data_IF_943066986389
#
_entry.id   IF_943066986389
#
_cell.length_a   1.000
_cell.length_b   1.000
_cell.length_c   1.000
_cell.angle_alpha   90.00
_cell.angle_beta   90.00
_cell.angle_gamma   90.00
#
_symmetry.space_group_name_H-M   'P 1'
#
loop_
_entity.id
_entity.type
_entity.pdbx_description
1 polymer ?
#
# COMPACT_ATOMS: atom_id res chain seq x y z
N UNK A 1 32.21 -34.42 56.11
CA UNK A 1 32.25 -33.36 55.05
C UNK A 1 32.69 -33.12 53.79
N UNK A 2 31.33 -33.46 53.07
CA UNK A 2 31.45 -32.84 51.42
C UNK A 2 29.22 -32.78 51.34
N UNK A 3 29.33 -31.97 51.00
CA UNK A 3 28.28 -31.57 50.59
C UNK A 3 27.90 -31.12 49.08
N UNK A 4 27.21 -32.09 48.29
CA UNK A 4 26.73 -31.80 46.82
C UNK A 4 26.16 -30.97 47.23
N UNK A 5 25.85 -29.46 46.21
CA UNK A 5 24.62 -28.81 46.13
C UNK A 5 24.90 -29.52 44.48
N UNK A 6 22.89 -30.03 44.47
CA UNK A 6 22.20 -29.96 43.43
C UNK A 6 22.09 -28.68 42.07
N UNK A 7 22.89 -28.21 41.57
CA UNK A 7 22.39 -27.26 40.98
C UNK A 7 21.42 -27.39 39.85
N UNK A 8 20.12 -26.79 40.32
CA UNK A 8 18.95 -26.75 39.29
C UNK A 8 19.02 -25.91 38.14
N UNK A 9 19.71 -26.54 36.96
CA UNK A 9 19.15 -25.53 35.70
C UNK A 9 17.99 -24.92 35.36
N UNK A 10 17.70 -23.63 35.39
CA UNK A 10 16.49 -23.12 35.04
C UNK A 10 16.21 -23.59 33.88
N UNK A 11 15.01 -24.22 34.00
CA UNK A 11 14.49 -24.68 31.97
C UNK A 11 13.98 -22.84 31.69
N UNK A 12 14.56 -22.36 31.08
CA UNK A 12 14.04 -21.24 29.99
C UNK A 12 13.15 -22.03 29.11
N UNK A 13 11.63 -22.08 29.40
CA UNK A 13 10.74 -22.34 28.21
C UNK A 13 10.91 -20.54 27.49
N UNK A 14 11.31 -21.03 26.35
CA UNK A 14 10.78 -20.14 25.68
C UNK A 14 9.60 -20.09 24.97
N UNK A 15 8.67 -19.64 25.14
CA UNK A 15 7.31 -19.49 24.56
C UNK A 15 7.32 -19.59 23.19
N UNK A 16 7.17 -19.84 22.28
CA UNK A 16 7.09 -19.91 21.08
C UNK A 16 5.82 -20.23 19.99
N UNK A 17 4.67 -20.13 21.17
CA UNK A 17 3.82 -19.94 20.17
C UNK A 17 3.06 -19.18 19.63
N UNK A 18 3.69 -17.79 19.10
CA UNK A 18 3.24 -16.73 18.26
C UNK A 18 3.90 -16.64 16.59
N UNK A 19 5.01 -17.41 16.50
CA UNK A 19 5.45 -18.04 15.01
C UNK A 19 4.61 -18.33 13.75
N UNK A 20 4.26 -19.23 14.38
CA UNK A 20 3.32 -20.23 13.79
C UNK A 20 2.24 -19.93 12.90
N UNK A 21 1.42 -19.07 13.27
CA UNK A 21 0.11 -18.49 13.01
C UNK A 21 0.60 -17.35 11.54
N UNK A 22 1.60 -16.45 12.30
CA UNK A 22 2.66 -15.66 11.31
C UNK A 22 3.07 -16.33 10.05
N UNK A 23 3.49 -17.37 10.21
CA UNK A 23 4.68 -17.58 9.50
C UNK A 23 3.84 -18.66 8.49
N UNK A 24 2.51 -19.13 8.93
CA UNK A 24 1.36 -19.80 8.20
C UNK A 24 0.65 -18.71 7.03
N UNK A 25 0.39 -17.98 7.87
CA UNK A 25 -0.30 -16.34 6.53
C UNK A 25 0.49 -16.18 5.88
N UNK A 26 1.56 -15.51 5.88
CA UNK A 26 2.81 -15.08 5.33
C UNK A 26 2.84 -16.31 3.72
N UNK A 27 2.90 -17.29 4.23
CA UNK A 27 3.45 -18.42 3.42
C UNK A 27 2.16 -19.04 2.62
N UNK A 28 0.75 -19.05 3.42
CA UNK A 28 -0.39 -19.09 2.24
C UNK A 28 -0.36 -17.66 1.04
N UNK A 29 -0.12 -16.97 2.05
CA UNK A 29 0.20 -15.53 0.85
C UNK A 29 1.03 -15.47 -0.23
N UNK A 30 2.03 -16.02 -0.39
CA UNK A 30 3.30 -16.06 -0.76
C UNK A 30 3.26 -17.51 -1.83
N UNK A 31 2.14 -18.30 -1.31
CA UNK A 31 1.88 -19.69 -2.43
C UNK A 31 1.43 -18.75 -3.63
N UNK A 32 0.52 -17.46 -3.45
CA UNK A 32 -0.28 -16.96 -4.72
C UNK A 32 0.65 -16.10 -5.50
N UNK A 33 1.53 -15.70 -5.03
CA UNK A 33 2.86 -15.18 -5.68
C UNK A 33 3.57 -16.34 -6.97
N UNK A 34 3.46 -17.66 -6.01
CA UNK A 34 4.28 -18.40 -7.13
C UNK A 34 5.15 -19.43 -6.32
N UNK A 35 5.36 -19.15 -5.07
CA UNK A 35 6.61 -19.54 -3.90
C UNK A 35 5.91 -20.03 -2.26
N UNK A 36 6.12 -21.16 -2.31
CA UNK A 36 5.78 -22.25 -1.00
C UNK A 36 6.58 -21.82 0.01
N UNK A 37 6.51 -20.61 0.94
CA UNK A 37 8.00 -20.35 1.97
C UNK A 37 7.42 -19.37 2.45
N UNK A 38 7.81 -19.27 3.66
CA UNK A 38 7.48 -18.11 4.68
C UNK A 38 7.97 -16.96 4.71
N UNK A 39 7.98 -15.96 4.60
CA UNK A 39 7.76 -14.52 4.30
C UNK A 39 8.63 -13.97 5.51
N UNK A 40 9.87 -13.83 5.89
CA UNK A 40 10.24 -13.33 7.07
C UNK A 40 10.36 -11.72 7.13
N UNK A 41 9.36 -10.90 7.86
CA UNK A 41 8.70 -9.27 7.83
C UNK A 41 9.83 -9.07 8.99
N UNK A 42 10.75 -8.63 8.47
CA UNK A 42 12.17 -8.12 9.18
C UNK A 42 11.34 -5.98 9.64
N UNK A 43 10.53 -5.87 10.25
CA UNK A 43 10.18 -4.44 10.33
C UNK A 43 10.98 -3.27 10.76
N UNK A 44 11.24 -3.77 12.06
CA UNK A 44 12.55 -2.76 12.61
C UNK A 44 13.68 -2.77 11.14
N UNK A 45 13.88 -3.50 10.89
CA UNK A 45 14.85 -3.09 9.93
C UNK A 45 14.39 -2.64 8.84
N UNK A 46 13.61 -2.49 8.58
CA UNK A 46 12.98 -1.80 6.71
C UNK A 46 12.85 -0.14 7.39
N UNK A 47 12.27 0.14 8.52
CA UNK A 47 12.04 1.24 9.12
C UNK A 47 13.06 1.85 10.13
N UNK A 48 14.71 1.42 9.43
CA UNK A 48 15.36 1.36 10.33
C UNK A 48 16.39 2.94 10.31
N UNK A 49 15.73 3.30 9.22
CA UNK A 49 16.36 4.71 8.71
C UNK A 49 15.52 6.11 8.34
N UNK A 50 14.19 5.92 9.32
CA UNK A 50 13.25 6.90 9.25
C UNK A 50 13.71 8.09 10.55
N UNK A 51 14.48 7.15 11.86
CA UNK A 51 15.03 8.39 12.64
C UNK A 51 16.31 8.64 12.40
N UNK A 52 17.01 8.47 11.40
CA UNK A 52 18.45 8.90 11.00
C UNK A 52 18.25 9.95 10.29
N UNK A 53 19.66 11.06 10.58
CA UNK A 53 20.08 12.03 9.40
C UNK A 53 20.11 12.11 8.29
N UNK A 54 19.38 12.83 7.65
CA UNK A 54 19.71 12.11 6.02
C UNK A 54 20.07 13.37 5.30
N UNK A 55 20.83 13.83 4.11
CA UNK A 55 21.49 15.33 3.92
C UNK A 55 19.90 15.61 2.44
N UNK A 56 19.54 16.36 2.47
CA UNK A 56 18.79 17.31 1.21
C UNK A 56 19.13 16.81 -0.40
N UNK A 57 20.25 16.17 -0.55
CA UNK A 57 20.89 15.97 -2.07
C UNK A 57 20.32 14.61 -1.74
N UNK A 58 20.21 14.33 -0.57
CA UNK A 58 19.07 12.26 -0.87
C UNK A 58 18.13 12.44 -1.07
N UNK A 59 17.31 13.49 -0.63
CA UNK A 59 15.86 13.74 -1.07
C UNK A 59 15.75 14.03 -2.35
N UNK A 60 16.34 15.10 -2.45
CA UNK A 60 16.35 15.33 -4.19
C UNK A 60 16.47 14.42 -4.79
N UNK A 61 17.35 13.25 -5.07
CA UNK A 61 18.14 12.31 -5.98
C UNK A 61 17.04 11.81 -6.11
N UNK A 62 16.24 11.59 -4.97
CA UNK A 62 14.48 10.47 -4.77
C UNK A 62 13.63 11.52 -5.56
N UNK A 63 13.79 12.62 -5.90
CA UNK A 63 12.36 13.19 -6.81
C UNK A 63 12.78 13.23 -8.02
N UNK A 64 14.25 12.84 -8.50
CA UNK A 64 14.41 13.17 -9.84
C UNK A 64 14.82 11.82 -10.55
N UNK A 65 14.22 10.60 -9.85
CA UNK A 65 14.11 9.30 -10.08
C UNK A 65 13.12 9.43 -11.67
N UNK A 66 13.21 7.73 -12.35
CA UNK A 66 12.34 7.61 -13.29
C UNK A 66 12.42 8.72 -14.45
N UNK A 67 13.17 9.15 -14.81
CA UNK A 67 13.31 9.94 -16.16
C UNK A 67 14.40 9.32 -16.99
N UNK A 68 14.52 9.10 -18.16
CA UNK A 68 15.45 9.00 -19.13
C UNK A 68 16.81 8.80 -18.90
N UNK A 69 17.19 9.62 -17.90
CA UNK A 69 18.65 9.03 -17.54
C UNK A 69 19.03 9.00 -15.97
N UNK A 70 17.74 8.73 -15.15
CA UNK A 70 17.97 8.64 -13.85
C UNK A 70 17.47 7.26 -13.59
N UNK A 71 16.50 6.31 -14.42
CA UNK A 71 16.33 4.85 -14.28
C UNK A 71 17.00 4.58 -14.33
N UNK A 72 17.54 3.35 -13.47
CA UNK A 72 18.80 2.99 -13.16
C UNK A 72 18.52 1.43 -14.46
N UNK A 73 19.48 1.05 -14.87
CA UNK A 73 19.88 -0.56 -15.66
C UNK A 73 19.53 -1.74 -14.53
N UNK A 74 18.88 -2.62 -15.21
CA UNK A 74 18.60 -3.80 -14.58
C UNK A 74 19.79 -4.70 -13.54
N UNK A 75 20.51 -4.08 -13.84
CA UNK A 75 21.94 -4.65 -12.75
C UNK A 75 22.30 -3.71 -12.11
N UNK A 76 21.76 -2.16 -11.93
CA UNK A 76 21.89 -1.22 -10.83
C UNK A 76 21.05 -1.39 -9.91
N UNK A 77 19.80 -2.12 -10.73
CA UNK A 77 18.70 -2.20 -9.51
C UNK A 77 19.18 -2.66 -7.89
N UNK A 78 18.83 -2.02 -6.95
CA UNK A 78 18.77 -3.01 -5.55
C UNK A 78 17.95 -3.86 -5.43
N UNK A 79 18.52 -4.80 -4.89
CA UNK A 79 18.00 -5.90 -4.43
C UNK A 79 17.90 -6.32 -2.77
N UNK A 80 18.82 -5.24 -2.21
CA UNK A 80 18.94 -5.19 -0.63
C UNK A 80 17.45 -5.16 0.22
N UNK A 81 17.43 -5.31 0.97
CA UNK A 81 16.38 -5.04 1.92
C UNK A 81 15.52 -3.33 1.39
N UNK A 82 15.13 -3.14 1.66
CA UNK A 82 14.28 -1.35 1.10
C UNK A 82 13.91 -0.79 2.18
N UNK A 83 14.74 0.76 2.44
CA UNK A 83 14.50 1.12 3.76
C UNK A 83 14.11 2.88 3.56
N UNK A 84 12.74 2.88 3.28
CA UNK A 84 12.33 4.11 3.23
C UNK A 84 12.36 4.87 4.51
N UNK A 85 12.34 6.35 4.40
CA UNK A 85 12.15 7.25 5.14
C UNK A 85 12.31 8.76 4.98
N UNK A 86 11.61 8.85 3.59
CA UNK A 86 11.56 10.43 3.34
C UNK A 86 9.52 10.63 3.43
N UNK A 87 9.35 9.58 3.21
CA UNK A 87 7.62 9.67 3.56
C UNK A 87 7.72 9.58 5.13
N UNK A 88 8.28 9.79 5.79
CA UNK A 88 8.35 10.21 7.16
C UNK A 88 8.77 11.67 7.43
N UNK A 89 9.33 12.45 6.68
CA UNK A 89 9.23 13.84 6.30
C UNK A 89 8.01 14.79 5.74
N UNK A 90 7.83 13.49 4.70
CA UNK A 90 6.74 13.98 4.45
C UNK A 90 5.36 14.45 4.79
N UNK A 91 5.50 13.14 6.21
CA UNK A 91 4.05 13.18 7.30
C UNK A 91 4.20 14.10 8.19
N UNK A 92 5.70 14.41 8.24
CA UNK A 92 5.75 15.30 9.60
C UNK A 92 5.83 16.71 8.91
N UNK A 93 6.20 17.16 7.84
CA UNK A 93 5.68 18.32 6.65
C UNK A 93 4.14 18.25 6.91
N UNK A 94 3.37 17.51 6.27
CA UNK A 94 1.62 17.72 5.66
C UNK A 94 1.26 17.58 7.93
N UNK A 95 1.63 16.84 8.75
CA UNK A 95 1.15 17.11 9.95
C UNK A 95 1.68 18.76 10.43
N UNK A 96 2.32 18.85 10.66
CA UNK A 96 2.81 20.19 11.23
C UNK A 96 2.43 21.58 10.29
N UNK A 97 2.23 20.99 9.04
CA UNK A 97 1.04 22.13 8.61
C UNK A 97 -0.39 22.15 8.90
N UNK A 98 -1.02 20.42 8.95
CA UNK A 98 -2.61 20.93 9.15
C UNK A 98 -2.37 21.43 11.32
N UNK A 99 -1.27 21.50 12.15
CA UNK A 99 -1.41 22.40 13.21
C UNK A 99 -1.18 23.31 13.10
N UNK A 100 -0.47 23.63 12.27
CA UNK A 100 -0.38 25.11 11.63
C UNK A 100 -1.71 26.16 11.41
N UNK A 101 -2.57 25.16 10.62
CA UNK A 101 -3.93 25.59 10.10
C UNK A 101 -4.63 25.32 11.01
N UNK A 102 -4.80 24.51 11.54
CA UNK A 102 -5.77 23.84 13.23
C UNK A 102 -5.28 25.29 13.55
N UNK A 103 -4.63 25.84 14.41
CA UNK A 103 -4.07 26.85 15.17
C UNK A 103 -4.54 28.31 14.58
N UNK A 104 -4.52 28.37 13.18
CA UNK A 104 -5.46 29.22 13.07
C UNK A 104 -6.91 29.59 13.24
N UNK A 105 -7.22 28.56 12.96
CA UNK A 105 -9.22 27.93 13.10
C UNK A 105 -9.24 27.94 14.46
N UNK A 106 -8.58 27.56 15.52
CA UNK A 106 -9.37 26.95 16.17
C UNK A 106 -9.12 28.30 17.70
N UNK A 107 -7.09 29.00 17.83
CA UNK A 107 -6.78 30.00 18.18
C UNK A 107 -7.16 31.27 17.68
N UNK A 108 -7.38 31.40 16.11
CA UNK A 108 -7.96 32.86 15.63
C UNK A 108 -8.95 32.62 15.22
N UNK A 109 -10.38 31.57 15.51
CA UNK A 109 -11.02 31.87 14.97
C UNK A 109 -11.53 31.82 13.70
N UNK A 110 -10.46 31.58 13.12
CA UNK A 110 -10.43 32.02 11.20
C UNK A 110 -11.02 30.58 10.49
N UNK A 111 -11.98 31.09 10.07
CA UNK A 111 -12.85 29.59 8.87
C UNK A 111 -12.28 29.63 8.05
N UNK A 112 -11.97 30.25 7.31
CA UNK A 112 -10.66 30.32 5.87
C UNK A 112 -9.74 29.51 5.91
N UNK A 113 -9.32 28.76 7.43
CA UNK A 113 -8.21 27.85 7.46
C UNK A 113 -8.78 26.83 7.53
N UNK A 114 -10.58 26.61 7.24
CA UNK A 114 -11.16 25.29 6.80
C UNK A 114 -10.92 24.75 5.49
N UNK A 115 -10.95 25.07 4.33
CA UNK A 115 -10.35 24.56 3.11
C UNK A 115 -9.12 24.10 3.40
N UNK A 116 -8.43 24.72 3.74
CA UNK A 116 -6.47 24.42 3.97
C UNK A 116 -7.03 22.82 4.91
N UNK A 117 -7.48 22.78 5.84
CA UNK A 117 -7.36 21.61 7.04
C UNK A 117 -8.09 20.69 6.18
N UNK A 118 -8.78 20.68 5.78
CA UNK A 118 -9.52 19.38 4.20
C UNK A 118 -8.59 19.09 3.70
N UNK A 119 -8.08 20.26 3.16
CA UNK A 119 -7.36 19.90 2.05
C UNK A 119 -5.67 18.86 2.22
N UNK A 120 -4.90 19.54 3.31
CA UNK A 120 -4.05 19.02 4.17
C UNK A 120 -4.25 17.95 4.96
N UNK A 121 -4.97 17.70 5.79
CA UNK A 121 -5.94 16.80 6.37
C UNK A 121 -6.12 15.20 5.52
N UNK A 122 -6.53 15.43 4.40
CA UNK A 122 -7.11 14.61 3.99
C UNK A 122 -5.46 14.14 3.00
N UNK A 123 -4.75 14.97 2.33
CA UNK A 123 -3.56 14.63 1.93
C UNK A 123 -2.75 13.43 2.95
N UNK A 124 -2.20 13.73 4.46
CA UNK A 124 -1.52 14.32 5.42
C UNK A 124 -1.20 12.53 5.16
N UNK A 125 -1.67 11.31 5.49
CA UNK A 125 -1.92 10.09 5.56
C UNK A 125 -1.24 8.81 4.19
N UNK A 126 -2.79 9.32 3.08
CA UNK A 126 -2.32 8.94 1.76
C UNK A 126 -1.67 9.25 1.14
N UNK A 127 -0.56 10.55 1.25
CA UNK A 127 0.37 11.22 0.47
C UNK A 127 1.31 10.28 0.79
N UNK A 128 1.65 10.88 2.31
CA UNK A 128 2.54 9.93 2.70
C UNK A 128 2.99 8.69 2.39
N UNK A 129 2.13 7.59 2.54
CA UNK A 129 2.06 6.27 2.35
C UNK A 129 2.45 5.82 0.26
N UNK A 130 2.03 7.06 -0.54
CA UNK A 130 2.14 7.57 -1.86
C UNK A 130 3.71 7.32 -1.93
N UNK A 131 4.24 7.96 -0.84
CA UNK A 131 6.20 8.37 -0.92
C UNK A 131 6.28 7.33 -0.20
N UNK A 132 6.18 6.62 0.24
CA UNK A 132 6.44 4.98 1.21
C UNK A 132 7.19 3.85 -0.31
N UNK A 133 5.74 4.04 -1.05
CA UNK A 133 5.74 3.13 -1.95
C UNK A 133 6.75 3.71 -3.29
N UNK A 134 6.38 4.97 -3.79
CA UNK A 134 7.70 5.54 -4.26
C UNK A 134 9.06 5.38 -3.72
N UNK A 135 9.78 5.34 -2.60
CA UNK A 135 10.50 5.01 -2.34
C UNK A 135 10.87 3.19 -2.08
N UNK A 136 10.10 2.64 -2.02
CA UNK A 136 10.23 0.89 -1.81
C UNK A 136 9.92 0.60 -3.99
N UNK A 137 9.59 1.47 -4.38
CA UNK A 137 10.12 0.71 -5.73
C UNK A 137 11.66 0.72 -6.69
N UNK A 138 11.82 -0.58 -6.14
CA UNK A 138 13.83 -0.40 -6.38
C UNK A 138 14.07 0.10 -7.66
N UNK A 139 13.26 -0.03 -8.53
CA UNK A 139 13.03 -0.62 -10.27
C UNK A 139 13.06 1.30 -10.75
N UNK A 140 12.39 2.31 -10.19
CA UNK A 140 12.79 4.02 -10.04
C UNK A 140 12.56 4.24 -11.09
N UNK A 141 11.76 3.73 -12.12
CA UNK A 141 11.52 3.73 -13.60
C UNK A 141 10.12 4.57 -13.24
N UNK A 142 9.69 5.42 -12.64
CA UNK A 142 8.56 5.90 -12.73
C UNK A 142 9.02 7.70 -12.33
N UNK A 143 8.42 8.30 -12.99
CA UNK A 143 9.12 9.98 -12.39
C UNK A 143 7.93 10.71 -11.44
N UNK A 144 8.13 11.10 -10.85
CA UNK A 144 7.03 12.05 -10.11
C UNK A 144 6.02 12.55 -10.82
N UNK A 145 6.54 13.50 -12.35
CA UNK A 145 5.35 13.43 -12.84
C UNK A 145 4.40 12.74 -13.02
N UNK A 146 4.68 11.25 -13.77
CA UNK A 146 3.91 10.21 -13.90
C UNK A 146 3.29 9.77 -12.58
N UNK A 147 3.58 9.82 -11.09
CA UNK A 147 3.14 9.54 -10.04
C UNK A 147 2.14 10.44 -9.73
N UNK A 148 2.45 11.82 -9.84
CA UNK A 148 1.38 12.88 -9.72
C UNK A 148 0.03 12.53 -10.75
N UNK A 149 0.64 12.60 -12.29
CA UNK A 149 -0.92 12.35 -12.97
C UNK A 149 -1.54 10.96 -12.22
N UNK A 150 -1.04 9.95 -11.96
CA UNK A 150 -1.81 8.67 -11.78
C UNK A 150 -2.52 9.17 -10.50
N UNK A 151 -1.78 9.72 -9.12
CA UNK A 151 -2.42 10.09 -8.21
C UNK A 151 -3.98 10.99 -8.17
N UNK A 152 -3.58 12.23 -8.67
CA UNK A 152 -4.23 13.05 -8.65
C UNK A 152 -5.40 12.69 -10.27
N UNK A 153 -5.09 12.41 -11.44
CA UNK A 153 -6.09 11.84 -12.54
C UNK A 153 -6.43 10.85 -11.88
N UNK A 154 -5.68 9.90 -12.08
CA UNK A 154 -6.03 8.51 -11.64
C UNK A 154 -7.55 8.64 -10.73
N UNK A 155 -6.99 8.94 -9.33
CA UNK A 155 -7.76 9.00 -8.04
C UNK A 155 -9.10 9.51 -8.78
N UNK A 156 -9.40 10.27 -9.40
CA UNK A 156 -10.63 11.04 -10.25
C UNK A 156 -10.85 10.23 -10.77
N UNK A 157 -10.45 9.74 -11.83
CA UNK A 157 -11.05 8.83 -12.93
C UNK A 157 -11.65 7.59 -11.99
N UNK A 158 -11.01 7.30 -10.78
CA UNK A 158 -11.67 6.13 -10.38
C UNK A 158 -12.45 6.52 -9.29
N UNK A 159 -12.83 7.60 -8.80
CA UNK A 159 -14.30 7.85 -8.36
C UNK A 159 -15.34 8.41 -9.58
N UNK A 160 -14.87 8.51 -10.73
CA UNK A 160 -16.24 8.53 -12.02
C UNK A 160 -16.65 7.54 -12.19
N UNK A 161 -16.19 6.59 -12.47
CA UNK A 161 -15.79 5.11 -12.58
C UNK A 161 -16.74 4.55 -11.48
N UNK A 162 -16.37 4.70 -10.21
CA UNK A 162 -17.28 4.43 -9.28
C UNK A 162 -18.32 4.64 -9.29
N UNK A 163 -18.86 6.33 -9.87
CA UNK A 163 -20.35 6.86 -9.56
C UNK A 163 -20.76 6.32 -10.94
N UNK A 164 -20.19 5.78 -11.95
CA UNK A 164 -20.89 5.04 -13.14
C UNK A 164 -21.48 3.59 -12.63
N UNK A 165 -20.69 3.11 -12.51
CA UNK A 165 -21.07 1.18 -11.55
C UNK A 165 -21.84 1.16 -10.65
N UNK A 166 -21.88 2.63 -10.18
CA UNK A 166 -23.44 2.32 -9.22
C UNK A 166 -24.28 3.08 -9.71
N UNK A 167 -24.52 3.65 -10.70
CA UNK A 167 -25.86 3.87 -11.53
C UNK A 167 -25.82 2.79 -12.47
N UNK A 168 -25.34 1.43 -12.66
CA UNK A 168 -25.70 0.62 -12.76
C UNK A 168 -26.06 -0.71 -12.10
N UNK A 169 -25.36 -0.72 -10.64
CA UNK A 169 -25.35 -1.97 -9.43
C UNK A 169 -25.83 -1.63 -8.67
N UNK A 170 -27.35 -1.13 -8.38
CA UNK A 170 -27.89 -1.09 -6.47
C UNK A 170 -26.95 -1.47 -5.94
N UNK A 171 -26.32 -0.47 -4.80
CA UNK A 171 -25.74 -0.60 -3.33
C UNK A 171 -26.52 -1.22 -2.58
N UNK A 172 -27.61 -0.69 -2.20
CA UNK A 172 -28.48 -0.78 -0.67
C UNK A 172 -28.08 0.43 0.39
N UNK A 173 -27.96 -0.22 1.44
CA UNK A 173 -27.69 1.08 2.32
C UNK A 173 -26.59 1.02 3.35
N UNK A 174 -25.25 1.03 2.12
CA UNK A 174 -24.06 0.70 2.91
C UNK A 174 -23.76 0.29 4.24
N UNK A 175 -24.13 0.18 5.00
CA UNK A 175 -23.59 -0.34 6.50
C UNK A 175 -24.04 -2.07 6.59
N UNK A 176 -25.02 -3.21 6.22
CA UNK A 176 -25.25 -4.41 6.05
C UNK A 176 -24.13 -5.12 4.94
N UNK A 177 -23.86 -6.44 5.77
CA UNK A 177 -22.97 -7.24 4.89
C UNK A 177 -23.14 -7.59 3.19
N UNK A 178 -24.72 -7.59 2.71
CA UNK A 178 -24.29 -7.52 1.36
C UNK A 178 -23.74 -6.31 0.77
N UNK A 179 -24.43 -5.22 1.47
CA UNK A 179 -24.53 -3.78 1.05
C UNK A 179 -22.62 -3.47 0.83
N UNK A 180 -21.79 -3.68 1.58
CA UNK A 180 -20.69 -3.38 1.97
C UNK A 180 -19.99 -4.44 1.13
N UNK A 181 -20.73 -5.58 0.52
CA UNK A 181 -19.76 -6.44 -0.42
C UNK A 181 -20.10 -5.84 -1.50
N UNK A 182 -21.18 -5.29 -1.90
CA UNK A 182 -21.38 -4.57 -3.26
C UNK A 182 -20.70 -3.43 -3.30
N UNK A 183 -20.40 -2.50 -2.39
CA UNK A 183 -19.55 -1.60 -2.51
C UNK A 183 -18.34 -1.51 -2.54
N UNK A 184 -18.22 -2.61 -1.85
CA UNK A 184 -16.20 -3.13 -2.13
C UNK A 184 -15.77 -3.92 -3.67
N UNK A 185 -17.06 -4.59 -4.03
CA UNK A 185 -16.81 -4.61 -4.78
C UNK A 185 -16.63 -3.64 -6.34
N UNK A 186 -17.61 -2.88 -6.10
CA UNK A 186 -18.23 -1.57 -7.14
C UNK A 186 -16.79 -0.68 -7.12
N UNK A 187 -16.14 -0.23 -6.20
CA UNK A 187 -15.05 0.26 -5.94
C UNK A 187 -13.77 0.04 -6.14
N UNK A 188 -13.66 -1.08 -6.11
CA UNK A 188 -12.29 -2.02 -6.08
C UNK A 188 -12.03 -2.09 -7.69
N UNK A 189 -13.32 -2.74 -8.26
CA UNK A 189 -13.54 -2.89 -9.81
C UNK A 189 -13.12 -1.09 -10.88
N UNK A 190 -14.02 -0.25 -9.99
CA UNK A 190 -13.25 0.80 -10.70
C UNK A 190 -12.21 1.18 -10.71
N UNK A 191 -11.49 0.95 -9.42
CA UNK A 191 -10.11 1.56 -9.20
C UNK A 191 -8.87 0.74 -10.30
N UNK A 192 -9.19 -0.63 -10.16
CA UNK A 192 -8.54 -1.95 -10.78
C UNK A 192 -8.63 -1.65 -12.25
N UNK A 193 -10.04 -1.27 -13.22
CA UNK A 193 -9.99 -0.61 -14.33
C UNK A 193 -8.98 0.53 -14.75
N UNK A 194 -8.98 1.45 -13.73
CA UNK A 194 -7.98 2.71 -13.80
C UNK A 194 -6.66 2.52 -13.96
N UNK A 195 -6.34 1.50 -12.99
CA UNK A 195 -4.93 0.83 -12.50
C UNK A 195 -4.40 0.13 -14.06
N UNK A 196 -5.58 -0.73 -14.80
CA UNK A 196 -4.99 -1.61 -15.87
C UNK A 196 -4.70 -0.46 -16.95
N UNK A 197 -5.23 0.68 -17.45
CA UNK A 197 -5.29 1.87 -18.00
C UNK A 197 -3.72 2.30 -17.71
N UNK A 198 -3.54 3.05 -16.81
CA UNK A 198 -2.00 3.18 -16.48
C UNK A 198 -1.00 2.45 -16.80
N UNK A 199 -0.80 1.09 -16.34
CA UNK A 199 0.00 -0.11 -16.55
C UNK A 199 0.33 0.04 -17.44
N UNK A 200 -0.63 -0.05 -18.45
CA UNK A 200 -0.76 -0.43 -19.89
C UNK A 200 -0.17 1.22 -21.06
N UNK A 201 -0.41 2.38 -20.60
CA UNK A 201 -0.27 3.37 -21.20
C UNK A 201 1.43 3.42 -20.58
N UNK A 202 1.96 3.23 -19.43
CA UNK A 202 3.03 3.40 -19.22
C UNK A 202 4.07 2.14 -19.25
N UNK A 203 3.35 0.93 -19.54
CA UNK A 203 3.98 -0.09 -20.59
C UNK A 203 4.83 -0.94 -19.15
N UNK A 204 4.49 -0.69 -17.57
CA UNK A 204 4.65 -0.84 -16.40
C UNK A 204 4.87 -2.76 -16.67
N UNK A 205 6.47 -3.12 -15.95
CA UNK A 205 6.35 -4.72 -16.46
C UNK A 205 6.95 -5.45 -14.82
N UNK A 206 6.91 -4.88 -13.46
CA UNK A 206 7.33 -5.07 -12.46
C UNK A 206 6.44 -5.19 -11.29
N UNK A 207 6.45 -5.82 -10.35
CA UNK A 207 5.81 -5.91 -8.99
C UNK A 207 5.52 -4.89 -8.64
N UNK A 208 6.81 -4.17 -8.62
CA UNK A 208 7.24 -2.53 -7.56
C UNK A 208 6.27 -1.62 -8.28
N UNK A 209 6.60 -1.48 -9.74
CA UNK A 209 5.27 -0.54 -10.33
C UNK A 209 3.78 -1.03 -10.23
N UNK A 210 3.10 -2.02 -9.98
CA UNK A 210 2.28 -2.28 -9.28
C UNK A 210 1.75 -1.85 -8.31
N UNK A 211 2.44 -2.51 -7.20
CA UNK A 211 2.12 -1.80 -5.75
C UNK A 211 2.41 -0.22 -5.94
N UNK A 212 3.33 0.69 -6.90
CA UNK A 212 2.95 2.27 -6.78
C UNK A 212 1.82 2.86 -7.74
N UNK A 213 1.70 2.24 -8.74
CA UNK A 213 0.40 2.67 -9.24
C UNK A 213 -0.52 2.02 -8.47
N UNK A 214 -0.80 1.43 -7.79
CA UNK A 214 -2.06 1.09 -7.20
C UNK A 214 -2.12 1.80 -5.88
N UNK A 215 -1.16 1.90 -5.38
CA UNK A 215 -0.99 3.05 -4.25
C UNK A 215 -1.42 4.40 -4.44
N UNK A 216 -0.70 4.97 -5.93
CA UNK A 216 -1.16 6.71 -6.07
C UNK A 216 -2.61 6.28 -6.55
N UNK A 217 -3.30 5.71 -7.10
CA UNK A 217 -4.53 5.59 -7.13
C UNK A 217 -5.50 5.60 -6.05
N UNK A 218 -4.77 4.87 -5.34
CA UNK A 218 -5.99 4.73 -4.02
C UNK A 218 -5.84 5.63 -3.31
N UNK A 219 -4.81 6.55 -2.86
CA UNK A 219 -4.33 7.39 -1.96
C UNK A 219 -5.08 8.48 -2.84
N UNK A 220 -5.24 9.07 -4.06
CA UNK A 220 -5.84 9.82 -4.77
C UNK A 220 -7.23 9.85 -4.45
N UNK A 221 -7.95 8.48 -4.79
CA UNK A 221 -9.28 8.26 -4.56
C UNK A 221 -9.52 8.34 -2.73
N UNK A 222 -8.75 8.34 -1.71
CA UNK A 222 -8.95 8.48 -0.57
C UNK A 222 -9.16 9.61 -0.16
N UNK A 223 -8.07 10.47 -0.89
CA UNK A 223 -7.95 12.08 -0.84
C UNK A 223 -8.97 13.01 -0.96
N UNK A 224 -9.41 12.74 -2.30
CA UNK A 224 -10.57 13.38 -3.01
C UNK A 224 -11.89 12.65 -2.15
N UNK A 225 -12.01 11.15 -2.06
CA UNK A 225 -13.36 11.22 -0.74
C UNK A 225 -13.11 11.69 0.42
N UNK A 226 -12.21 11.37 1.11
CA UNK A 226 -12.33 11.99 2.59
C UNK A 226 -12.49 13.64 2.59
N UNK A 227 -12.32 14.26 1.47
CA UNK A 227 -12.17 15.96 1.63
C UNK A 227 -14.22 16.10 1.15
N UNK A 228 -14.70 14.88 0.39
CA UNK A 228 -16.10 15.38 0.13
C UNK A 228 -16.94 14.81 1.61
N UNK A 229 -16.94 13.93 1.76
CA UNK A 229 -16.90 13.41 3.48
C UNK A 229 -17.09 14.68 4.64
N UNK A 230 -15.67 15.02 4.53
CA UNK A 230 -15.44 16.07 5.65
C UNK A 230 -16.50 17.29 5.24
N UNK A 231 -16.41 17.44 3.51
CA UNK A 231 -17.60 18.66 3.54
C UNK A 231 -18.38 19.10 4.23
N UNK A 232 -19.28 17.11 3.69
CA UNK A 232 -20.57 16.95 4.69
C UNK A 232 -21.27 16.97 5.92
N UNK A 233 -19.79 15.95 6.39
CA UNK A 233 -19.84 15.60 7.87
C UNK A 233 -19.62 16.19 8.84
N UNK A 234 -18.37 17.22 8.54
CA UNK A 234 -17.70 18.42 9.25
C UNK A 234 -16.02 17.36 9.95
N UNK A 235 -15.19 18.06 10.36
CA UNK A 235 -14.14 17.91 10.79
C UNK A 235 -13.80 16.62 11.37
N UNK A 236 -14.62 16.14 12.68
CA UNK A 236 -14.28 15.34 13.31
C UNK A 236 -14.32 13.67 12.08
N UNK A 237 -14.86 13.82 10.96
CA UNK A 237 -14.84 13.02 9.72
C UNK A 237 -13.16 13.15 9.30
N UNK A 238 -12.72 13.94 9.06
CA UNK A 238 -11.66 14.25 8.50
C UNK A 238 -10.73 13.53 9.32
N UNK A 239 -10.70 13.72 10.67
CA UNK A 239 -9.44 12.70 11.65
C UNK A 239 -9.77 11.49 11.53
N UNK A 240 -10.90 11.20 11.77
CA UNK A 240 -11.16 10.00 12.05
C UNK A 240 -10.56 9.23 10.33
N UNK A 241 -11.17 9.33 9.38
CA UNK A 241 -10.36 8.70 7.74
C UNK A 241 -9.10 9.03 7.98
N UNK A 242 -8.47 10.07 7.98
CA UNK A 242 -7.13 10.43 8.09
C UNK A 242 -6.52 9.44 8.94
N UNK A 243 -6.17 9.23 10.03
CA UNK A 243 -5.91 7.87 10.71
C UNK A 243 -5.93 6.45 9.98
N UNK A 244 -7.43 6.09 9.83
CA UNK A 244 -7.53 4.92 9.26
C UNK A 244 -6.89 4.78 7.61
N UNK A 245 -6.80 5.87 6.78
CA UNK A 245 -6.04 5.74 6.01
C UNK A 245 -4.90 5.25 5.98
N UNK A 246 -3.84 4.77 6.72
CA UNK A 246 -2.81 3.80 7.21
C UNK A 246 -3.45 1.96 6.70
N UNK A 247 -4.69 2.21 6.16
CA UNK A 247 -5.08 0.70 5.94
C UNK A 247 -6.36 0.53 5.31
N UNK A 248 -6.27 1.70 4.31
CA UNK A 248 -7.60 0.97 3.55
C UNK A 248 -7.21 1.21 2.07
N UNK A 249 -7.79 2.29 1.26
CA UNK A 249 -7.60 2.28 -0.08
C UNK A 249 -6.23 2.26 -0.61
N UNK A 250 -5.25 3.30 -0.46
CA UNK A 250 -3.96 3.06 -0.59
C UNK A 250 -3.20 1.42 -0.69
N UNK A 251 -3.16 0.71 0.47
CA UNK A 251 -2.84 -0.75 0.40
C UNK A 251 -3.86 -1.19 -0.07
N UNK A 252 -4.82 -1.69 0.10
CA UNK A 252 -6.34 -2.23 -1.43
C UNK A 252 -5.65 -2.36 -2.75
N UNK A 253 -5.45 -0.89 -2.84
CA UNK A 253 -5.22 -0.64 -4.11
C UNK A 253 -3.87 -0.91 -4.62
N UNK A 254 -2.82 -1.26 -3.67
CA UNK A 254 -1.64 -1.24 -4.19
C UNK A 254 -1.41 -3.11 -3.96
N UNK A 255 -2.05 -3.84 -3.67
CA UNK A 255 -2.55 -4.94 -3.59
C UNK A 255 -3.00 -5.34 -4.60
N UNK A 256 -3.69 -4.63 -5.13
CA UNK A 256 -4.40 -4.96 -6.28
C UNK A 256 -3.92 -4.37 -7.81
N UNK A 257 -2.94 -3.72 -7.56
CA UNK A 257 -2.14 -3.11 -8.75
C UNK A 257 -0.54 -4.20 -8.86
N UNK A 258 -0.45 -5.05 -8.02
CA UNK A 258 0.90 -5.69 -7.76
C UNK A 258 -0.37 -7.17 -8.16
N UNK A 259 -1.24 -7.74 -7.68
CA UNK A 259 -1.56 -8.77 -8.83
C UNK A 259 -1.78 -8.69 -10.13
N UNK A 260 -2.02 -7.62 -10.99
CA UNK A 260 -2.47 -6.94 -12.17
C UNK A 260 -1.45 -7.30 -12.85
N UNK A 261 -0.12 -6.96 -12.32
CA UNK A 261 1.37 -7.29 -13.00
C UNK A 261 1.56 -8.97 -12.39
N UNK A 262 1.67 -9.60 -11.43
CA UNK A 262 1.56 -10.72 -11.09
C UNK A 262 1.01 -11.81 -12.44
N UNK A 263 -0.09 -11.48 -12.85
CA UNK A 263 -1.32 -12.47 -13.85
C UNK A 263 -1.03 -12.00 -15.02
N UNK A 264 -0.08 -10.56 -16.08
CA UNK A 264 -0.01 -10.01 -16.51
C UNK A 264 1.60 -10.92 -17.62
N UNK A 265 1.16 -11.09 -18.83
CA UNK A 265 2.17 -11.68 -19.53
C UNK A 265 3.65 -10.42 -19.59
N UNK A 266 4.86 -10.47 -18.97
CA UNK A 266 5.48 -9.92 -19.41
C UNK A 266 5.95 -9.11 -20.76
N UNK A 267 5.71 -7.72 -21.09
CA UNK A 267 5.96 -6.86 -22.17
C UNK A 267 4.74 -6.38 -22.69
N UNK A 268 3.81 -7.39 -22.48
CA UNK A 268 2.05 -7.58 -23.11
C UNK A 268 1.33 -6.38 -22.68
N UNK A 269 0.36 -6.15 -23.15
CA UNK A 269 -0.73 -4.95 -22.57
C UNK A 269 -1.25 -6.09 -21.32
N UNK A 270 -1.71 -5.99 -20.77
CA UNK A 270 -3.35 -6.32 -19.75
C UNK A 270 -4.22 -6.81 -20.86
N UNK A 271 -4.53 -8.13 -20.61
CA UNK A 271 -5.57 -8.41 -21.24
C UNK A 271 -6.71 -9.33 -19.96
N UNK A 272 -8.07 -9.52 -20.89
CA UNK A 272 -9.25 -9.75 -20.12
C UNK A 272 -8.74 -11.23 -19.13
N UNK A 273 -8.17 -11.90 -20.02
CA UNK A 273 -7.44 -13.57 -19.55
C UNK A 273 -6.82 -13.23 -17.83
N UNK A 274 -5.98 -12.44 -18.09
CA UNK A 274 -5.08 -11.79 -17.11
C UNK A 274 -5.96 -11.81 -15.54
N UNK A 275 -7.14 -11.01 -15.84
CA UNK A 275 -8.33 -10.67 -14.97
C UNK A 275 -9.38 -11.34 -14.66
N UNK A 276 -8.62 -12.79 -15.03
CA UNK A 276 -9.71 -13.81 -14.32
C UNK A 276 -8.42 -15.21 -13.96
N UNK A 277 -7.69 -14.97 -14.17
CA UNK A 277 -6.25 -15.48 -13.64
C UNK A 277 -6.05 -15.97 -11.95
N UNK A 278 -6.36 -17.36 -11.83
CA UNK A 278 -6.19 -17.57 -10.73
C UNK A 278 -5.13 -16.55 -9.43
N UNK A 279 -4.00 -15.97 -10.07
CA UNK A 279 -3.31 -14.89 -9.21
C UNK A 279 -3.70 -14.31 -9.37
N UNK A 280 -4.55 -13.28 -10.03
CA UNK A 280 -4.95 -11.53 -10.14
C UNK A 280 -6.37 -12.05 -8.81
N UNK A 281 -7.18 -12.75 -9.20
CA UNK A 281 -8.75 -12.83 -8.73
C UNK A 281 -8.36 -13.39 -6.55
N UNK A 282 -7.11 -14.20 -6.74
CA UNK A 282 -7.39 -13.76 -4.70
C UNK A 282 -6.77 -12.66 -4.67
N UNK A 283 -6.02 -12.20 -4.68
CA UNK A 283 -6.02 -10.74 -4.45
C UNK A 283 -6.80 -9.49 -4.59
N UNK A 284 -7.34 -9.59 -5.74
CA UNK A 284 -8.94 -8.97 -5.97
C UNK A 284 -9.67 -9.11 -5.10
N UNK A 285 -10.19 -10.36 -4.92
CA UNK A 285 -10.97 -10.70 -3.54
C UNK A 285 -10.57 -10.66 -2.05
N UNK A 286 -9.18 -10.10 -1.95
CA UNK A 286 -8.66 -10.10 -0.67
C UNK A 286 -9.04 -8.38 -0.78
N UNK A 287 -8.58 -7.96 -1.42
CA UNK A 287 -9.54 -6.26 -1.37
C UNK A 287 -10.63 -5.91 -1.65
N UNK A 288 -11.75 -6.80 -2.00
CA UNK A 288 -12.55 -6.77 -1.64
C UNK A 288 -13.26 -7.00 -0.68
N UNK A 289 -12.98 -8.20 -0.09
CA UNK A 289 -13.21 -8.73 1.65
C UNK A 289 -12.51 -7.60 2.63
N UNK A 290 -11.29 -6.97 2.04
CA UNK A 290 -10.84 -5.93 3.32
C UNK A 290 -11.72 -4.54 3.03
N UNK A 291 -12.14 -3.94 1.81
CA UNK A 291 -12.81 -3.35 1.96
C UNK A 291 -14.35 -3.64 2.31
N UNK A 292 -14.89 -4.69 1.97
CA UNK A 292 -17.05 -4.96 2.44
C UNK A 292 -16.49 -5.22 4.50
N UNK A 293 -15.36 -5.82 4.61
CA UNK A 293 -15.30 -5.77 5.81
C UNK A 293 -14.56 -4.79 6.86
N UNK A 294 -14.67 -3.67 6.16
CA UNK A 294 -14.10 -2.07 6.91
C UNK A 294 -15.42 -1.19 6.91
N UNK A 295 -16.50 -1.39 6.14
CA UNK A 295 -17.62 -0.79 5.76
C UNK A 295 -18.61 -2.00 6.77
N UNK A 296 -18.43 -2.83 6.74
CA UNK A 296 -19.56 -3.60 7.46
C UNK A 296 -19.58 -3.73 9.16
N UNK A 297 -20.90 -3.10 9.39
CA UNK A 297 -20.77 -2.96 10.92
C UNK A 297 -21.15 -4.24 11.31
N UNK A 298 -19.91 -5.21 11.81
CA UNK A 298 -20.07 -6.39 12.33
C UNK A 298 -20.84 -6.39 13.93
N UNK A 299 -21.55 -7.55 13.74
CA UNK A 299 -22.42 -7.62 15.12
C UNK A 299 -21.95 -7.91 16.57
N UNK A 300 -20.33 -7.63 16.82
CA UNK A 300 -19.63 -8.47 17.75
C UNK A 300 -19.19 -7.09 18.17
N UNK A 301 -20.13 -6.89 19.60
CA UNK A 301 -19.60 -5.82 20.35
C UNK A 301 -17.83 -5.31 20.57
N UNK A 302 -17.64 -6.52 20.70
CA UNK A 302 -15.83 -6.44 21.06
C UNK A 302 -14.97 -5.73 20.39
N UNK A 303 -15.53 -5.86 18.72
CA UNK A 303 -14.74 -5.52 17.72
C UNK A 303 -14.49 -3.65 17.86
N UNK A 304 -15.43 -3.13 17.76
CA UNK A 304 -15.64 -1.80 18.26
C UNK A 304 -14.82 -1.38 19.33
N UNK A 305 -14.62 -2.16 20.10
CA UNK A 305 -13.66 -1.71 21.57
C UNK A 305 -12.39 -1.08 21.19
N UNK A 306 -11.98 0.24 21.17
CA UNK A 306 -10.57 0.81 20.65
C UNK A 306 -10.32 0.52 19.14
N UNK A 307 -11.07 0.26 18.22
CA UNK A 307 -11.54 0.43 16.74
C UNK A 307 -10.80 -1.39 16.06
N UNK A 308 -10.42 -2.44 17.07
CA UNK A 308 -10.63 -4.00 17.04
C UNK A 308 -10.40 -4.20 15.50
N UNK A 309 -11.73 -3.95 15.04
CA UNK A 309 -11.61 -4.51 13.40
C UNK A 309 -10.74 -3.68 13.11
N UNK A 310 -10.51 -2.51 12.76
CA UNK A 310 -9.92 -1.74 11.68
C UNK A 310 -8.41 -2.06 12.41
N UNK A 311 -8.01 -2.34 13.20
CA UNK A 311 -6.19 -2.84 13.69
C UNK A 311 -6.33 -4.06 12.79
N UNK A 312 -6.89 -4.81 13.08
CA UNK A 312 -7.45 -6.14 12.40
C UNK A 312 -7.02 -6.38 10.61
N UNK A 313 -7.77 -5.66 10.15
CA UNK A 313 -7.66 -5.13 8.97
C UNK A 313 -6.68 -4.59 8.40
N UNK A 314 -6.54 -3.68 9.13
CA UNK A 314 -4.75 -2.85 8.83
C UNK A 314 -3.64 -3.79 8.92
N UNK A 315 -3.65 -4.66 9.50
CA UNK A 315 -3.09 -6.08 10.19
C UNK A 315 -2.56 -6.98 8.60
N UNK A 316 -3.38 -7.18 8.35
CA UNK A 316 -3.96 -8.10 7.37
C UNK A 316 -3.31 -7.55 6.07
N UNK A 317 -4.44 -6.40 5.55
CA UNK A 317 -3.81 -5.75 4.60
C UNK A 317 -2.48 -5.36 4.26
N UNK A 318 -1.42 -5.38 5.67
CA UNK A 318 0.20 -4.55 5.36
C UNK A 318 0.93 -6.31 5.45
N UNK A 319 0.27 -6.78 6.11
CA UNK A 319 0.54 -8.64 5.77
C UNK A 319 0.42 -8.79 4.36
N UNK A 320 -0.11 -8.79 3.52
CA UNK A 320 -0.33 -8.92 1.84
C UNK A 320 0.74 -7.94 1.35
N UNK A 321 1.00 -6.77 1.84
CA UNK A 321 1.81 -5.66 0.93
C UNK A 321 3.38 -6.08 1.21
N UNK A 322 3.82 -6.87 2.65
CA UNK A 322 5.26 -7.53 2.89
C UNK A 322 5.10 -8.88 2.08
N UNK A 323 4.11 -9.42 2.07
CA UNK A 323 4.64 -10.50 1.00
C UNK A 323 4.78 -10.21 -0.77
N UNK A 324 3.83 -9.12 -0.77
CA UNK A 324 4.60 -8.35 -2.26
C UNK A 324 5.15 -7.81 -2.07
N UNK A 325 5.98 -7.39 -1.55
CA UNK A 325 7.28 -6.01 -1.67
C UNK A 325 8.61 -7.39 -1.31
N UNK A 326 8.26 -8.52 -0.72
CA UNK A 326 9.33 -9.61 -0.80
C UNK A 326 9.35 -10.83 -2.26
N UNK A 327 8.09 -10.65 -2.92
CA UNK A 327 8.08 -11.15 -3.91
C UNK A 327 8.53 -10.60 -5.49
N UNK A 328 8.20 -8.88 -4.92
CA UNK A 328 8.97 -8.06 -5.89
C UNK A 328 10.92 -8.05 -5.82
N UNK A 329 11.42 -7.95 -4.67
CA UNK A 329 12.70 -8.26 -4.40
C UNK A 329 12.81 -9.39 -5.14
N UNK A 330 12.07 -10.79 -5.17
CA UNK A 330 12.60 -12.38 -5.37
C UNK A 330 12.44 -12.02 -7.03
N UNK A 331 11.51 -10.76 -7.61
CA UNK A 331 11.49 -10.46 -8.90
C UNK A 331 13.13 -10.39 -9.49
N UNK A 332 13.50 -9.00 -8.93
CA UNK A 332 14.53 -7.94 -9.45
C UNK A 332 15.77 -9.03 -8.96
N UNK A 333 15.99 -10.24 -7.94
CA UNK A 333 17.41 -10.59 -7.87
C UNK A 333 17.01 -12.02 -9.02
N UNK A 334 15.89 -12.41 -9.58
CA UNK A 334 15.54 -13.70 -10.82
C UNK A 334 16.03 -12.53 -12.17
N UNK A 335 15.74 -11.91 -12.47
CA UNK A 335 15.80 -10.78 -13.47
C UNK A 335 17.26 -10.73 -13.94
N UNK A 336 18.06 -10.17 -12.64
CA UNK A 336 19.10 -10.38 -12.17
C UNK A 336 20.44 -10.96 -12.77
N UNK A 337 19.86 -12.10 -12.00
CA UNK A 337 20.14 -13.85 -12.66
C UNK A 337 20.44 -13.98 -14.14
N UNK A 338 18.93 -13.99 -14.76
CA UNK A 338 18.74 -14.42 -16.22
C UNK A 338 19.19 -13.76 -17.18
N UNK A 339 19.54 -12.52 -16.50
CA UNK A 339 20.58 -11.44 -17.86
C UNK A 339 22.36 -11.70 -17.82
N UNK A 340 22.42 -12.09 -16.44
CA UNK A 340 24.21 -12.48 -16.29
C UNK A 340 24.75 -13.63 -17.28
N UNK A 341 23.65 -14.60 -16.87
CA UNK A 341 23.29 -16.30 -17.80
C UNK A 341 23.32 -15.94 -18.92
N UNK A 342 22.31 -15.25 -19.80
CA UNK A 342 22.51 -14.67 -21.10
C UNK A 342 23.62 -13.66 -21.99
N UNK A 343 24.49 -12.58 -20.77
CA UNK A 343 25.49 -12.72 -21.33
C UNK A 343 26.74 -13.55 -21.31
N UNK A 344 27.19 -14.34 -20.49
CA UNK A 344 27.73 -15.47 -20.33
C UNK A 344 27.85 -16.23 -21.49
N UNK A 345 26.37 -16.64 -21.89
CA UNK A 345 26.01 -17.32 -22.96
C UNK A 345 26.64 -16.89 -24.65
N UNK A 346 26.73 -15.59 -24.35
CA UNK A 346 27.14 -14.71 -26.13
C UNK A 346 28.19 -14.42 -25.99
N UNK A 347 28.77 -14.25 -24.86
CA UNK A 347 30.37 -14.09 -24.85
C UNK A 347 31.21 -14.81 -24.51
N UNK A 348 30.82 -16.07 -24.89
CA UNK A 348 32.06 -17.44 -25.08
C UNK A 348 31.49 -18.17 -26.46
#
# INVERSE_FOLDING_TARGET
MANKEETVKPLKQHFHYGHHLLDDATKEINEWTGENKVVEIHLFSMFSEVFKAHNHDDAEALFIVGTRHTTPSLEAVSVAPVKPWLFSRIFALLAGSFVLLALLFLGFRSNNAVPGMIFIGSLTVPFSLLILFFEINVFRNLSVYQLLTVFLVGGILSLIATMILYSLIPSGNGTSLGSAVIVGFIEETAKMLVMTYFINQFHLNYIFNGLLVGAAIGAGFAVFETAGYTGQYGLVTLLMRSWQAIGTHTIWSAIMGAAIILAKDRHQPVTGSNMVAPKFLRFYLLAIGLHAAWDWNAPFAFLDILYLQQWVLIALGWLAIFVLINAGLREARTLQGQRILRTTQLGG
#
